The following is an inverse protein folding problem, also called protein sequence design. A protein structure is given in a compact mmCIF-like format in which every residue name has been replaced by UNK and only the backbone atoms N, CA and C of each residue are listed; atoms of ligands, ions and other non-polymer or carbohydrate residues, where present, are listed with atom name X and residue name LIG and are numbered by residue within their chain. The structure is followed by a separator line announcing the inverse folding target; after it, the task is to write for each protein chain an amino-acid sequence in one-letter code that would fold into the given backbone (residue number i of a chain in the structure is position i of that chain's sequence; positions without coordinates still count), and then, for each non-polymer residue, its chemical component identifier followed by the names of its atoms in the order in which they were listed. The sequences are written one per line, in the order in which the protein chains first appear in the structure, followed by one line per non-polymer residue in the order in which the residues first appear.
data_IF_677934025002
#
_entry.id   IF_677934025002
#
_cell.length_a   1.000
_cell.length_b   1.000
_cell.length_c   1.000
_cell.angle_alpha   90.00
_cell.angle_beta   90.00
_cell.angle_gamma   90.00
#
_symmetry.space_group_name_H-M   'P 1'
#
loop_
_entity.id
_entity.type
_entity.pdbx_description
1 polymer ?
#
# COMPACT_ATOMS: atom_id res chain seq x y z
N UNK A 1 15.93 30.42 -6.32
CA UNK A 1 15.52 29.23 -6.44
C UNK A 1 13.19 30.13 -6.16
N UNK A 2 12.84 28.88 -7.15
CA UNK A 2 11.51 29.31 -6.93
C UNK A 2 10.72 27.97 -6.83
N UNK A 3 10.06 27.93 -5.79
CA UNK A 3 9.08 27.00 -5.89
C UNK A 3 7.81 26.49 -6.56
N UNK A 4 7.49 25.46 -7.10
CA UNK A 4 6.25 25.77 -8.27
C UNK A 4 5.04 24.88 -8.27
N UNK A 5 4.37 24.94 -6.71
CA UNK A 5 2.81 24.03 -6.61
C UNK A 5 2.17 24.17 -7.71
N UNK A 6 2.12 22.97 -8.62
CA UNK A 6 0.60 22.78 -9.78
C UNK A 6 -0.56 21.68 -8.97
N UNK A 7 -1.45 22.22 -8.94
CA UNK A 7 -2.79 21.51 -8.38
C UNK A 7 -3.50 21.16 -9.89
N UNK A 8 -3.65 20.05 -9.95
CA UNK A 8 -4.74 19.45 -11.03
C UNK A 8 -5.40 18.24 -10.32
N UNK A 9 -6.69 18.03 -11.71
CA UNK A 9 -7.44 16.93 -11.08
C UNK A 9 -7.34 15.80 -11.96
N UNK A 10 -6.80 15.09 -10.95
CA UNK A 10 -6.58 13.61 -11.43
C UNK A 10 -8.27 12.59 -12.54
N UNK A 11 -7.59 11.89 -13.88
CA UNK A 11 -8.70 11.95 -14.54
C UNK A 11 -9.31 12.97 -15.40
N UNK A 12 -8.81 14.28 -15.46
CA UNK A 12 -9.57 15.69 -15.96
C UNK A 12 -9.87 15.57 -17.57
N UNK A 13 -11.30 15.64 -17.97
CA UNK A 13 -11.81 14.82 -19.64
C UNK A 13 -11.96 13.74 -19.14
N UNK A 14 -11.90 12.84 -19.05
CA UNK A 14 -12.95 11.94 -18.95
C UNK A 14 -13.74 11.32 -17.32
N UNK A 15 -15.06 12.13 -17.57
CA UNK A 15 -16.04 12.22 -16.39
C UNK A 15 -16.08 10.80 -15.56
N UNK A 16 -16.17 9.46 -16.33
CA UNK A 16 -15.65 8.44 -15.20
C UNK A 16 -14.32 8.54 -14.22
N UNK A 17 -13.87 8.84 -14.81
CA UNK A 17 -11.94 8.97 -13.73
C UNK A 17 -12.49 9.97 -13.02
N UNK A 18 -13.03 11.13 -13.30
CA UNK A 18 -13.32 12.25 -12.30
C UNK A 18 -13.83 11.92 -11.20
N UNK A 19 -15.08 11.15 -11.80
CA UNK A 19 -16.01 10.56 -10.85
C UNK A 19 -14.93 9.96 -9.12
N UNK A 20 -14.32 9.11 -10.30
CA UNK A 20 -13.33 7.68 -9.57
C UNK A 20 -11.97 7.53 -9.84
N UNK A 21 -11.67 8.26 -9.06
CA UNK A 21 -9.86 8.39 -10.03
C UNK A 21 -8.94 6.97 -9.58
N UNK A 22 -9.54 6.73 -8.74
CA UNK A 22 -8.84 5.38 -8.28
C UNK A 22 -9.45 3.93 -8.88
N UNK A 23 -10.54 3.76 -9.15
CA UNK A 23 -11.02 2.78 -10.41
C UNK A 23 -10.54 2.96 -11.29
N UNK A 24 -9.84 4.30 -12.11
CA UNK A 24 -9.31 4.75 -12.95
C UNK A 24 -7.82 5.08 -13.33
N UNK A 25 -7.02 4.51 -12.58
CA UNK A 25 -6.24 4.53 -12.07
C UNK A 25 -5.17 3.75 -12.71
N UNK A 26 -5.75 2.51 -13.23
CA UNK A 26 -4.90 1.39 -13.99
C UNK A 26 -6.00 0.68 -14.77
N UNK A 27 -6.18 1.47 -15.91
CA UNK A 27 -7.43 0.61 -16.87
C UNK A 27 -6.85 -0.04 -17.58
N UNK A 28 -7.14 -1.72 -16.93
CA UNK A 28 -6.89 -2.89 -18.06
C UNK A 28 -7.97 -2.47 -19.51
N UNK A 29 -7.66 -3.20 -20.24
CA UNK A 29 -8.49 -3.41 -21.74
C UNK A 29 -10.18 -3.36 -21.09
N UNK A 30 -10.79 -1.97 -21.13
CA UNK A 30 -11.94 -1.88 -21.19
C UNK A 30 -12.55 -2.67 -22.16
N UNK A 31 -13.11 -4.18 -22.05
CA UNK A 31 -13.92 -4.89 -23.54
C UNK A 31 -15.11 -4.52 -23.16
N UNK A 32 -15.87 -3.83 -24.16
CA UNK A 32 -17.49 -3.48 -24.15
C UNK A 32 -18.03 -4.11 -23.72
N UNK A 33 -17.94 -5.21 -23.65
CA UNK A 33 -18.94 -6.37 -22.91
C UNK A 33 -18.51 -6.33 -21.56
N UNK A 34 -17.57 -5.60 -20.76
CA UNK A 34 -17.63 -5.49 -19.52
C UNK A 34 -18.38 -4.37 -18.65
N UNK A 35 -19.32 -3.67 -19.77
CA UNK A 35 -20.19 -2.76 -19.47
C UNK A 35 -21.14 -3.28 -19.31
N UNK A 36 -21.41 -4.64 -19.87
CA UNK A 36 -23.20 -4.80 -18.99
C UNK A 36 -22.75 -5.67 -18.08
N UNK A 37 -24.02 -5.78 -17.47
CA UNK A 37 -23.50 -6.08 -15.90
C UNK A 37 -23.05 -7.91 -16.16
N UNK A 38 -21.83 -8.57 -16.27
CA UNK A 38 -21.61 -10.13 -16.05
C UNK A 38 -22.26 -10.36 -14.54
N UNK A 39 -23.34 -10.78 -14.40
CA UNK A 39 -24.01 -11.45 -13.28
C UNK A 39 -23.40 -13.13 -12.86
N UNK A 40 -22.33 -14.00 -13.57
CA UNK A 40 -22.10 -15.21 -13.98
C UNK A 40 -20.65 -15.30 -13.43
N UNK A 41 -20.33 -14.09 -12.50
CA UNK A 41 -19.35 -14.70 -12.09
C UNK A 41 -18.75 -15.26 -11.16
N UNK A 42 -18.28 -16.44 -11.01
CA UNK A 42 -18.07 -17.13 -10.23
C UNK A 42 -17.69 -16.21 -8.86
N UNK A 43 -17.79 -16.71 -7.34
CA UNK A 43 -17.03 -16.13 -6.26
C UNK A 43 -15.58 -16.19 -6.17
N UNK A 44 -14.94 -15.06 -6.77
CA UNK A 44 -13.48 -14.96 -7.14
C UNK A 44 -12.93 -15.20 -5.73
N UNK A 45 -11.70 -16.53 -5.47
CA UNK A 45 -11.10 -16.67 -3.91
C UNK A 45 -10.40 -15.32 -3.63
N UNK A 46 -10.62 -14.97 -2.32
CA UNK A 46 -9.90 -13.93 -2.02
C UNK A 46 -8.85 -13.87 -2.34
N UNK A 47 -8.12 -12.94 -2.59
CA UNK A 47 -6.78 -12.38 -2.68
C UNK A 47 -5.76 -12.27 -1.60
N UNK A 48 -4.49 -12.41 -1.19
CA UNK A 48 -3.78 -12.14 -0.09
C UNK A 48 -3.34 -11.05 0.42
N UNK A 49 -4.11 -9.84 -0.64
CA UNK A 49 -4.19 -8.68 -0.18
C UNK A 49 -5.41 -8.17 0.75
N UNK A 50 -6.65 -8.81 0.51
CA UNK A 50 -8.10 -9.14 1.17
C UNK A 50 -7.32 -9.60 2.56
N UNK A 51 -7.57 -11.09 2.48
CA UNK A 51 -6.96 -11.29 3.95
C UNK A 51 -5.85 -11.04 4.49
N UNK A 52 -4.93 -10.28 3.98
CA UNK A 52 -4.10 -9.51 4.97
C UNK A 52 -4.64 -7.86 5.83
N UNK A 53 -5.40 -7.56 4.75
CA UNK A 53 -6.15 -6.16 5.44
C UNK A 53 -7.47 -7.38 6.51
N UNK A 54 -7.97 -7.98 6.26
CA UNK A 54 -8.92 -8.67 7.17
C UNK A 54 -7.97 -8.81 8.27
N UNK A 55 -6.91 -9.95 7.95
CA UNK A 55 -6.09 -9.79 9.43
C UNK A 55 -5.62 -8.98 10.33
N UNK A 56 -5.71 -7.56 9.68
CA UNK A 56 -5.08 -6.62 9.82
C UNK A 56 -6.07 -5.78 11.30
N UNK A 57 -7.07 -5.48 10.61
CA UNK A 57 -8.00 -5.21 11.01
C UNK A 57 -8.67 -6.21 12.39
N UNK A 58 -8.54 -7.62 12.24
CA UNK A 58 -9.00 -8.60 13.46
C UNK A 58 -8.03 -8.16 14.80
N UNK A 59 -6.71 -8.05 14.20
CA UNK A 59 -5.52 -7.90 15.12
C UNK A 59 -5.62 -6.59 15.87
N UNK A 60 -5.75 -5.03 15.13
CA UNK A 60 -6.43 -3.84 15.57
C UNK A 60 -7.26 -3.88 16.53
N UNK A 61 -8.28 -4.75 16.47
CA UNK A 61 -9.13 -4.69 16.95
C UNK A 61 -8.80 -5.49 18.87
N UNK A 62 -7.84 -6.10 18.55
CA UNK A 62 -7.08 -6.40 20.29
C UNK A 62 -6.26 -6.03 20.62
N UNK A 63 -5.43 -5.00 19.73
CA UNK A 63 -4.01 -4.62 20.61
C UNK A 63 -4.49 -2.85 20.08
N UNK A 64 -4.65 -2.27 20.67
CA UNK A 64 -4.61 -0.81 20.46
C UNK A 64 -3.37 -0.46 19.97
N UNK A 65 -2.01 -0.96 19.99
CA UNK A 65 -0.77 -0.51 20.01
C UNK A 65 -0.44 -0.53 18.23
N UNK A 66 -0.95 -1.32 17.59
CA UNK A 66 -0.97 -1.63 16.34
C UNK A 66 -1.60 -0.56 15.25
N UNK A 67 -0.60 0.09 14.82
CA UNK A 67 -0.46 0.74 13.69
C UNK A 67 -0.11 0.25 12.31
N UNK A 68 -1.00 1.25 11.10
CA UNK A 68 -1.02 0.49 9.74
C UNK A 68 -0.46 1.77 8.72
N UNK A 69 0.66 1.57 8.40
CA UNK A 69 1.55 2.37 6.90
C UNK A 69 1.36 1.95 6.20
N UNK A 70 1.39 2.54 5.02
CA UNK A 70 1.48 2.48 3.59
C UNK A 70 2.05 3.92 2.51
N UNK A 71 3.18 3.77 1.96
CA UNK A 71 3.71 4.53 1.14
C UNK A 71 2.88 4.39 -0.26
N UNK A 72 1.34 5.46 -0.47
CA UNK A 72 0.64 5.05 -1.48
C UNK A 72 0.13 4.11 -1.86
N UNK A 73 -0.12 2.97 -1.21
CA UNK A 73 -0.22 1.82 -1.88
C UNK A 73 -1.68 0.90 -0.81
N UNK A 74 -2.53 2.11 -0.32
CA UNK A 74 -3.56 1.62 0.50
C UNK A 74 -4.50 0.35 -0.14
N UNK A 75 -5.03 0.94 -1.32
CA UNK A 75 -5.84 -0.21 -2.24
C UNK A 75 -5.33 -1.30 -2.59
N UNK A 76 -4.07 -1.26 -2.93
CA UNK A 76 -3.44 -2.46 -3.67
C UNK A 76 -2.93 -3.45 -2.59
N UNK A 77 -2.81 -3.07 -1.20
CA UNK A 77 -2.49 -3.64 -0.17
C UNK A 77 -3.21 -4.54 0.84
N UNK A 78 -4.59 -3.63 0.17
CA UNK A 78 -5.68 -3.96 0.95
C UNK A 78 -6.23 -3.36 2.33
N UNK A 79 -5.67 -2.29 2.72
CA UNK A 79 -5.80 -1.26 3.62
C UNK A 79 -7.21 -0.74 3.71
N UNK A 80 -7.98 -0.67 2.73
CA UNK A 80 -9.00 0.60 2.73
C UNK A 80 -10.12 0.31 3.84
N UNK A 81 -10.41 -0.91 3.79
CA UNK A 81 -11.24 -0.93 5.44
C UNK A 81 -10.66 -0.51 6.48
N UNK A 82 -9.60 -1.01 6.76
CA UNK A 82 -8.62 -0.55 8.39
C UNK A 82 -8.53 0.50 8.14
N UNK A 83 -8.23 1.70 7.17
CA UNK A 83 -7.84 2.92 7.21
C UNK A 83 -9.82 4.01 7.85
N UNK A 84 -10.71 3.36 7.23
CA UNK A 84 -12.10 3.29 7.86
C UNK A 84 -12.68 2.93 8.91
N UNK A 85 -11.95 1.99 9.59
CA UNK A 85 -12.35 1.40 10.75
C UNK A 85 -11.52 2.05 11.81
N UNK A 86 -10.36 2.72 11.71
CA UNK A 86 -9.21 2.90 12.63
C UNK A 86 -8.69 4.06 11.96
N UNK A 87 -8.91 5.00 11.54
CA UNK A 87 -8.41 5.91 11.21
C UNK A 87 -7.02 7.23 11.38
N UNK A 88 -7.66 6.99 13.07
CA UNK A 88 -6.25 7.28 13.85
C UNK A 88 -5.00 6.46 13.90
N UNK A 89 -4.92 5.47 13.46
CA UNK A 89 -3.70 4.62 13.18
C UNK A 89 -3.72 4.01 12.08
N UNK A 90 -4.01 4.43 10.92
CA UNK A 90 -3.94 4.44 9.67
C UNK A 90 -3.25 5.54 9.32
N UNK A 91 -1.68 5.59 8.71
CA UNK A 91 -1.03 6.90 8.00
C UNK A 91 -0.42 5.88 6.37
N UNK A 92 -1.26 6.87 5.69
CA UNK A 92 -0.75 6.71 4.08
C UNK A 92 0.53 8.19 3.86
N UNK A 93 1.75 8.07 3.84
CA UNK A 93 3.00 9.00 3.85
C UNK A 93 3.07 9.35 2.18
N UNK A 94 2.16 8.83 1.67
CA UNK A 94 2.30 9.10 -0.05
C UNK A 94 3.38 8.44 -0.42
N UNK A 95 3.93 9.27 -1.58
CA UNK A 95 5.16 8.10 -2.29
C UNK A 95 6.53 8.72 -1.47
N UNK A 96 6.55 8.11 0.05
CA UNK A 96 7.88 8.15 0.36
C UNK A 96 7.91 7.29 1.45
N UNK A 97 8.72 6.19 0.85
CA UNK A 97 9.06 4.83 1.40
C UNK A 97 10.37 4.71 2.32
N UNK A 98 11.46 5.77 2.26
CA UNK A 98 11.81 6.37 3.55
C UNK A 98 11.55 6.70 4.76
N UNK A 99 10.66 7.33 4.35
CA UNK A 99 9.67 7.99 5.83
C UNK A 99 9.01 6.97 6.27
N UNK A 100 8.24 6.64 5.64
CA UNK A 100 7.41 4.96 5.98
C UNK A 100 7.80 4.31 7.28
N UNK A 101 9.32 4.32 6.65
CA UNK A 101 10.57 2.77 7.38
C UNK A 101 10.53 3.71 9.13
N UNK A 102 11.28 4.88 9.00
CA UNK A 102 12.07 5.82 9.91
C UNK A 102 10.59 5.84 10.77
N UNK A 103 9.71 6.07 10.27
CA UNK A 103 8.11 6.68 11.11
C UNK A 103 8.03 5.53 11.61
N UNK A 104 7.70 4.22 10.69
CA UNK A 104 7.29 2.94 11.81
C UNK A 104 8.53 2.71 13.12
N UNK A 105 10.09 3.07 12.50
CA UNK A 105 10.87 3.04 13.98
C UNK A 105 10.74 3.99 14.92
N UNK A 106 10.34 5.25 14.56
CA UNK A 106 10.05 6.22 15.78
C UNK A 106 8.57 5.48 16.53
N UNK A 107 7.93 4.70 15.97
CA UNK A 107 6.34 4.31 16.58
C UNK A 107 7.04 2.95 17.39
N UNK A 108 7.87 2.04 16.96
CA UNK A 108 8.39 1.47 17.69
C UNK A 108 9.15 1.93 18.55
N UNK A 109 10.12 2.64 19.06
CA UNK A 109 10.59 3.47 19.72
C UNK A 109 9.90 3.56 21.26
N UNK A 110 8.38 4.32 20.70
CA UNK A 110 7.33 4.42 21.81
C UNK A 110 6.74 3.20 22.16
N UNK A 111 6.78 1.91 21.90
CA UNK A 111 6.32 0.91 22.36
C UNK A 111 5.19 0.39 21.55
N UNK A 112 4.78 1.26 20.06
CA UNK A 112 3.33 0.91 19.06
C UNK A 112 3.73 -0.39 18.40
N UNK A 113 3.04 -0.71 17.82
CA UNK A 113 3.30 -2.32 16.74
C UNK A 113 3.14 -1.64 15.29
N UNK A 114 4.11 -1.21 14.84
CA UNK A 114 3.76 -0.70 13.31
C UNK A 114 4.20 -1.88 12.11
N UNK A 115 2.61 -1.71 11.53
CA UNK A 115 3.15 -2.83 10.11
C UNK A 115 3.17 -1.64 9.13
N UNK A 116 4.49 -1.63 8.54
CA UNK A 116 4.30 -1.52 7.37
C UNK A 116 3.97 -2.18 5.83
N UNK A 117 2.92 -1.77 5.11
CA UNK A 117 2.73 -2.33 4.31
C UNK A 117 3.35 -1.65 2.64
N UNK A 118 3.79 -2.57 2.14
CA UNK A 118 5.04 -1.92 0.93
C UNK A 118 4.86 -2.68 -0.24
N UNK A 119 5.14 -2.33 -1.59
CA UNK A 119 5.51 -3.56 -2.81
C UNK A 119 6.92 -3.86 -2.35
N UNK A 120 7.50 -4.71 -2.50
CA UNK A 120 8.78 -5.30 -2.96
C UNK A 120 10.10 -4.62 -3.46
N UNK A 121 9.39 -4.20 -4.82
CA UNK A 121 10.16 -3.16 -5.59
C UNK A 121 10.48 -1.84 -5.00
N UNK A 122 9.60 -1.41 -4.22
CA UNK A 122 9.51 0.30 -3.51
C UNK A 122 10.20 -0.03 -2.23
N UNK A 123 10.16 -1.10 -1.41
CA UNK A 123 11.08 -1.09 -0.28
C UNK A 123 12.45 -0.59 -1.01
N UNK A 124 12.90 -1.03 -2.05
CA UNK A 124 14.46 -0.95 -2.23
C UNK A 124 14.71 0.62 -1.87
N UNK A 125 13.72 1.40 -2.27
CA UNK A 125 14.43 2.85 -1.71
C UNK A 125 14.19 2.79 -0.35
N UNK A 126 13.95 2.40 0.60
CA UNK A 126 14.50 2.48 2.22
C UNK A 126 14.86 1.23 2.56
N UNK A 127 15.98 1.20 1.74
CA UNK A 127 16.73 -0.71 2.44
C UNK A 127 17.67 -0.04 3.18
N UNK A 128 18.27 1.41 3.58
CA UNK A 128 19.13 2.39 4.73
C UNK A 128 18.65 2.39 5.74
N UNK A 129 17.30 2.46 5.82
CA UNK A 129 16.38 3.31 6.96
C UNK A 129 16.08 1.44 7.45
N UNK A 130 15.41 0.36 6.77
CA UNK A 130 15.40 -1.10 7.21
C UNK A 130 16.43 -1.04 7.83
N UNK A 131 17.47 -0.79 7.56
CA UNK A 131 18.92 -1.22 8.34
C UNK A 131 19.05 -0.27 9.58
N UNK A 132 19.16 0.51 8.92
CA UNK A 132 19.67 1.70 10.53
C UNK A 132 19.02 2.07 11.35
N UNK A 133 17.50 2.37 10.69
CA UNK A 133 16.58 3.25 11.62
C UNK A 133 15.87 2.06 12.30
N UNK A 134 15.70 0.10 11.70
CA UNK A 134 15.00 -0.80 12.72
C UNK A 134 16.11 -1.66 13.12
N UNK A 135 16.82 -2.37 11.67
CA UNK A 135 17.37 -3.47 12.30
C UNK A 135 18.64 -3.79 12.99
N UNK A 136 19.47 -2.32 12.99
CA UNK A 136 20.81 -2.02 14.23
C UNK A 136 19.91 -1.91 15.32
N UNK A 137 18.76 -1.32 15.18
CA UNK A 137 17.99 -0.73 16.64
C UNK A 137 17.30 -2.22 17.22
N UNK A 138 17.50 -3.10 16.67
CA UNK A 138 16.41 -4.00 16.73
C UNK A 138 15.21 -3.83 16.86
N UNK A 139 14.05 -2.94 16.39
CA UNK A 139 12.98 -2.58 16.60
C UNK A 139 12.07 -3.51 16.25
N UNK A 140 10.70 -3.76 16.85
CA UNK A 140 9.74 -4.24 16.40
C UNK A 140 8.91 -3.67 15.67
N UNK A 141 9.52 -3.79 14.45
CA UNK A 141 8.16 -3.57 12.82
C UNK A 141 8.31 -4.65 12.15
N UNK A 142 6.72 -4.44 11.79
CA UNK A 142 6.57 -5.38 10.77
C UNK A 142 6.32 -5.15 9.49
N UNK A 143 6.87 -6.08 8.41
CA UNK A 143 6.89 -5.90 7.11
C UNK A 143 6.07 -6.53 6.06
N UNK A 144 5.01 -6.19 6.01
CA UNK A 144 4.02 -6.58 4.99
C UNK A 144 4.60 -6.60 3.46
N UNK A 145 5.22 -7.29 2.68
CA UNK A 145 6.04 -7.04 1.69
C UNK A 145 4.74 -8.16 0.34
N UNK A 146 4.05 -7.47 -0.57
CA UNK A 146 3.41 -7.70 -1.49
C UNK A 146 4.38 -7.27 -2.86
N UNK A 147 3.85 -8.16 -4.22
CA UNK A 147 4.59 -8.16 -5.25
C UNK A 147 5.61 -8.45 -5.39
N UNK A 148 6.30 -9.33 -4.72
CA UNK A 148 8.15 -9.72 -4.55
C UNK A 148 8.05 -10.47 -5.71
N UNK A 149 9.10 -10.68 -6.61
CA UNK A 149 8.85 -11.84 -7.71
C UNK A 149 8.62 -10.81 -9.06
N UNK A 150 8.15 -11.78 -10.21
CA UNK A 150 7.21 -11.11 -11.40
C UNK A 150 6.17 -11.48 -11.21
N UNK A 151 5.15 -10.47 -10.74
CA UNK A 151 3.74 -10.77 -10.19
C UNK A 151 2.67 -9.75 -11.70
N UNK A 152 2.29 -10.26 -11.93
CA UNK A 152 0.95 -9.93 -12.11
C UNK A 152 1.04 -8.46 -13.74
N UNK A 153 -0.16 -7.67 -13.69
CA UNK A 153 -0.19 -7.06 -14.75
C UNK A 153 0.52 -5.71 -15.03
N UNK A 154 1.01 -5.56 -13.77
CA UNK A 154 1.69 -4.21 -13.17
C UNK A 154 3.03 -3.48 -14.11
N UNK A 155 3.43 -4.00 -14.33
CA UNK A 155 4.49 -3.97 -15.56
C UNK A 155 5.96 -3.90 -14.87
N UNK A 156 6.96 -3.54 -15.58
CA UNK A 156 8.18 -3.61 -15.35
C UNK A 156 8.74 -2.28 -14.16
N UNK A 157 7.62 -1.50 -13.82
CA UNK A 157 7.77 -0.62 -12.43
C UNK A 157 7.58 -1.38 -11.46
N UNK A 158 6.87 -2.13 -11.15
CA UNK A 158 5.97 -2.74 -9.91
C UNK A 158 6.56 -4.48 -10.07
N UNK A 159 7.21 -5.15 -10.44
CA UNK A 159 8.19 -6.58 -10.67
C UNK A 159 9.47 -6.30 -9.34
N UNK A 160 9.38 -7.15 -8.47
CA UNK A 160 10.55 -7.27 -7.85
C UNK A 160 11.63 -7.98 -7.89
N UNK A 161 11.91 -7.68 -9.49
CA UNK A 161 12.94 -8.83 -10.14
C UNK A 161 14.21 -8.63 -9.42
N UNK A 162 14.94 -7.63 -8.25
CA UNK A 162 16.24 -7.22 -7.92
C UNK A 162 15.90 -7.81 -6.56
N UNK A 163 14.85 -7.99 -5.91
CA UNK A 163 14.22 -8.22 -4.34
C UNK A 163 15.03 -9.06 -3.39
N UNK A 164 15.50 -10.02 -4.46
CA UNK A 164 16.69 -11.22 -4.06
C UNK A 164 17.69 -10.93 -3.20
N UNK A 165 17.89 -9.97 -3.66
CA UNK A 165 19.59 -9.36 -3.73
C UNK A 165 19.72 -8.87 -2.46
N UNK A 166 18.85 -8.58 -1.64
CA UNK A 166 19.15 -7.24 -0.73
C UNK A 166 18.41 -7.61 0.61
#
# INVERSE_FOLDING_TARGET
PKFLHVITTKGKGFAPAENDPIGFHAINKIKQEDLVNDKSAQPKKPSYSKIFGEWLSFKANKDERLVAITPAMGEGSGMIEFSKEFPDRYYDVAIAEQHSVSFAAGLACEGMKPVVAIYSTFLQRAYDQLIHDVALQNLDVLFAIDRAGLVGLDGATHHGAFDLSY
#
